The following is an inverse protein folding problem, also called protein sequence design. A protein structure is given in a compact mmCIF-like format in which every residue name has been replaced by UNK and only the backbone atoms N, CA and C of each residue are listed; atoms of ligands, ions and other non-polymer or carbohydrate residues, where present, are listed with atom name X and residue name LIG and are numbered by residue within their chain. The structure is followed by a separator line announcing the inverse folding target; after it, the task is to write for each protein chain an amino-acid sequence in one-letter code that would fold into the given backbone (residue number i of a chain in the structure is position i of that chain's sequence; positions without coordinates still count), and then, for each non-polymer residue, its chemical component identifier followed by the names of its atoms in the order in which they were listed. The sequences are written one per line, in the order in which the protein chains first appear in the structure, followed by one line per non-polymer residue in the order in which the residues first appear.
data_IF_704879898058
#
_entry.id   IF_704879898058
#
_cell.length_a   1.000
_cell.length_b   1.000
_cell.length_c   1.000
_cell.angle_alpha   90.00
_cell.angle_beta   90.00
_cell.angle_gamma   90.00
#
_symmetry.space_group_name_H-M   'P 1'
#
loop_
_entity.id
_entity.type
_entity.pdbx_description
1 polymer ?
#
# COMPACT_ATOMS: atom_id res chain seq x y z
N UNK A 1 -2.01 36.07 0.59
CA UNK A 1 -3.40 35.14 0.73
C UNK A 1 -3.08 34.68 2.03
N UNK A 2 -3.87 34.79 2.88
CA UNK A 2 -4.18 34.28 4.41
C UNK A 2 -4.74 32.77 4.28
N UNK A 3 -4.16 31.84 4.02
CA UNK A 3 -4.58 30.56 3.94
C UNK A 3 -5.11 29.97 5.36
N UNK A 4 -6.98 29.88 5.18
CA UNK A 4 -8.13 29.74 6.17
C UNK A 4 -6.99 28.01 7.02
N UNK A 5 -6.39 27.89 8.13
CA UNK A 5 -5.81 26.78 8.46
C UNK A 5 -7.67 26.03 9.07
N UNK A 6 -7.50 24.63 8.56
CA UNK A 6 -8.51 23.54 8.98
C UNK A 6 -7.88 22.76 10.42
N UNK A 7 -8.93 22.81 10.95
CA UNK A 7 -8.45 21.89 12.57
C UNK A 7 -9.71 20.72 12.30
N UNK A 8 -9.01 20.15 13.10
CA UNK A 8 -9.81 18.47 13.56
C UNK A 8 -9.35 18.35 15.05
N UNK A 9 -10.75 18.17 15.03
CA UNK A 9 -10.99 18.10 16.99
C UNK A 9 -11.54 16.71 17.43
N UNK A 10 -10.86 15.76 18.22
CA UNK A 10 -11.05 14.88 19.01
C UNK A 10 -12.76 14.72 19.80
N UNK A 11 -13.61 13.98 19.40
CA UNK A 11 -15.10 14.32 20.42
C UNK A 11 -14.74 14.21 21.73
N UNK A 12 -14.70 15.02 22.90
CA UNK A 12 -14.71 14.76 23.85
C UNK A 12 -15.39 13.72 24.41
N UNK A 13 -14.37 13.03 25.46
CA UNK A 13 -14.88 11.25 26.20
C UNK A 13 -14.86 10.34 24.48
N UNK A 14 -14.46 10.60 23.20
CA UNK A 14 -14.56 9.41 22.21
C UNK A 14 -13.48 8.36 22.80
N UNK A 15 -11.97 8.79 22.97
CA UNK A 15 -11.44 7.96 23.55
C UNK A 15 -11.82 6.59 24.99
N UNK A 16 -12.49 7.37 25.75
CA UNK A 16 -13.09 6.62 27.00
C UNK A 16 -14.05 5.76 26.45
N UNK A 17 -15.08 6.09 25.56
CA UNK A 17 -16.12 5.93 24.84
C UNK A 17 -15.57 4.24 24.16
N UNK A 18 -14.64 4.61 23.67
CA UNK A 18 -14.18 3.33 22.66
C UNK A 18 -13.46 2.30 23.35
N UNK A 19 -12.87 2.79 24.60
CA UNK A 19 -12.13 1.90 25.66
C UNK A 19 -13.14 1.24 25.99
N UNK A 20 -14.30 1.71 26.48
CA UNK A 20 -15.49 1.06 27.30
C UNK A 20 -16.58 0.54 26.47
N UNK A 21 -16.24 -0.07 24.98
CA UNK A 21 -17.10 -0.53 24.26
C UNK A 21 -15.64 -1.94 23.99
N UNK A 22 -14.30 -1.72 23.72
CA UNK A 22 -13.55 -2.17 23.32
C UNK A 22 -13.83 -3.69 25.09
N UNK A 23 -13.72 -3.38 25.67
CA UNK A 23 -13.53 -3.62 27.10
C UNK A 23 -15.00 -4.52 27.20
N UNK A 24 -16.12 -4.36 26.69
CA UNK A 24 -17.28 -4.97 26.47
C UNK A 24 -17.23 -5.83 24.87
N UNK A 25 -16.43 -5.19 24.30
CA UNK A 25 -16.53 -6.69 23.23
C UNK A 25 -15.33 -7.36 23.50
N UNK A 26 -14.46 -7.29 24.52
CA UNK A 26 -13.49 -8.61 25.52
C UNK A 26 -14.07 -9.40 25.92
N UNK A 27 -15.19 -9.21 26.84
CA UNK A 27 -15.79 -9.59 27.50
C UNK A 27 -16.90 -10.90 27.18
N UNK A 28 -17.67 -10.02 25.85
CA UNK A 28 -18.04 -10.96 25.40
C UNK A 28 -17.25 -12.05 24.17
N UNK A 29 -16.33 -11.28 23.71
CA UNK A 29 -15.55 -12.89 22.96
C UNK A 29 -14.80 -13.59 23.91
N UNK A 30 -14.60 -13.49 25.18
CA UNK A 30 -13.74 -14.25 26.33
C UNK A 30 -15.52 -15.01 26.32
N UNK A 31 -16.27 -15.13 26.57
CA UNK A 31 -17.64 -15.98 26.75
C UNK A 31 -17.79 -16.41 25.51
N UNK A 32 -18.00 -16.34 24.35
CA UNK A 32 -18.25 -16.65 23.05
C UNK A 32 -17.35 -17.86 22.80
N UNK A 33 -15.60 -17.48 22.97
CA UNK A 33 -14.38 -18.13 23.05
C UNK A 33 -14.49 -19.25 23.81
N UNK A 34 -15.58 -19.33 25.36
CA UNK A 34 -15.79 -20.45 25.88
C UNK A 34 -16.90 -21.14 25.53
N UNK A 35 -17.55 -20.50 24.60
CA UNK A 35 -18.77 -21.47 24.31
C UNK A 35 -19.06 -22.37 23.24
N UNK A 36 -17.96 -21.79 21.77
CA UNK A 36 -18.65 -22.02 20.60
C UNK A 36 -17.33 -21.87 19.78
N UNK A 37 -16.35 -21.40 19.46
CA UNK A 37 -14.79 -21.13 18.64
C UNK A 37 -13.58 -21.57 18.88
N UNK A 38 -13.21 -22.36 18.47
CA UNK A 38 -11.80 -22.34 18.36
C UNK A 38 -11.06 -21.91 17.53
N UNK A 39 -11.16 -20.62 18.20
CA UNK A 39 -10.61 -19.42 17.31
C UNK A 39 -10.20 -18.40 18.68
N UNK A 40 -9.14 -17.56 19.01
CA UNK A 40 -8.12 -16.65 20.01
C UNK A 40 -9.11 -15.32 19.25
N UNK A 41 -10.16 -14.96 19.90
CA UNK A 41 -11.10 -13.67 19.94
C UNK A 41 -10.65 -13.17 20.76
N UNK A 42 -9.97 -13.15 21.88
CA UNK A 42 -9.37 -12.58 23.02
C UNK A 42 -8.40 -11.67 22.63
N UNK A 43 -6.95 -12.78 22.02
CA UNK A 43 -5.74 -11.93 21.20
C UNK A 43 -6.25 -11.21 20.55
N UNK A 44 -7.34 -11.39 19.37
CA UNK A 44 -7.31 -10.49 18.10
C UNK A 44 -7.73 -9.23 18.88
N UNK A 45 -8.57 -9.20 19.94
CA UNK A 45 -9.13 -7.83 20.83
C UNK A 45 -8.19 -7.08 21.57
N UNK A 46 -6.97 -7.94 22.38
CA UNK A 46 -6.06 -7.16 22.78
C UNK A 46 -5.07 -6.62 21.76
N UNK A 47 -4.99 -7.09 20.83
CA UNK A 47 -3.86 -6.45 19.67
C UNK A 47 -4.66 -5.10 19.32
N UNK A 48 -6.27 -5.80 18.77
CA UNK A 48 -6.99 -3.87 18.37
C UNK A 48 -6.78 -2.99 19.56
N UNK A 49 -7.21 -3.57 20.69
CA UNK A 49 -7.07 -2.30 22.14
C UNK A 49 -5.60 -1.52 22.43
N UNK A 50 -4.51 -2.39 21.80
CA UNK A 50 -3.24 -1.45 22.30
C UNK A 50 -3.04 -0.89 20.77
N UNK A 51 -3.36 -1.01 19.70
CA UNK A 51 -3.41 -0.42 18.20
C UNK A 51 -4.66 0.67 18.24
N UNK A 52 -5.32 0.97 19.16
CA UNK A 52 -6.27 1.74 19.44
C UNK A 52 -5.49 3.28 20.32
N UNK A 53 -4.82 2.71 20.76
CA UNK A 53 -4.21 4.25 22.14
C UNK A 53 -3.23 5.03 20.79
N UNK A 54 -2.62 4.46 20.48
CA UNK A 54 -2.20 4.92 19.43
C UNK A 54 -2.59 6.13 18.16
N UNK A 55 -4.19 5.55 18.02
CA UNK A 55 -4.99 5.97 16.55
C UNK A 55 -5.53 7.41 17.44
N UNK A 56 -5.69 7.97 18.59
CA UNK A 56 -6.15 9.13 19.51
C UNK A 56 -5.22 10.05 19.74
N UNK A 57 -3.72 9.60 19.37
CA UNK A 57 -2.32 10.51 19.23
C UNK A 57 -2.29 11.73 18.07
N UNK A 58 -3.00 12.36 17.64
CA UNK A 58 -2.72 13.54 16.63
C UNK A 58 -1.74 13.92 16.33
N UNK A 59 -0.32 13.90 17.85
CA UNK A 59 0.94 14.23 17.51
C UNK A 59 1.77 13.11 16.55
N UNK A 60 1.22 12.04 16.70
CA UNK A 60 2.04 11.07 15.37
C UNK A 60 1.36 11.72 14.09
N UNK A 61 0.09 11.39 13.69
CA UNK A 61 -0.32 12.08 12.81
C UNK A 61 0.25 13.10 12.25
N UNK A 62 0.43 13.77 12.99
CA UNK A 62 1.03 15.64 12.34
C UNK A 62 2.57 15.01 11.96
N UNK A 63 3.35 13.93 12.97
CA UNK A 63 4.73 14.05 12.89
C UNK A 63 5.02 13.29 11.31
N UNK A 64 3.93 12.06 11.24
CA UNK A 64 3.86 11.45 9.98
C UNK A 64 3.52 12.50 8.75
N UNK A 65 2.42 13.25 8.87
CA UNK A 65 1.99 13.90 7.40
C UNK A 65 3.19 14.75 7.51
N UNK A 66 3.84 15.57 8.15
CA UNK A 66 5.32 16.84 8.29
C UNK A 66 6.17 16.17 7.10
N UNK A 67 6.57 15.07 8.15
CA UNK A 67 8.17 13.83 7.80
C UNK A 67 8.04 13.89 5.85
N UNK A 68 6.53 12.67 6.09
CA UNK A 68 6.13 12.64 4.65
C UNK A 68 6.07 13.22 3.46
N UNK A 69 5.41 14.71 4.16
CA UNK A 69 4.66 15.72 3.28
C UNK A 69 6.21 16.63 2.85
N UNK A 70 7.10 16.72 3.40
CA UNK A 70 8.47 16.89 3.29
C UNK A 70 8.92 16.17 1.95
N UNK A 71 8.97 14.95 2.08
CA UNK A 71 9.37 14.21 0.91
C UNK A 71 8.96 13.68 -0.08
N UNK A 72 8.05 13.99 -0.32
CA UNK A 72 6.94 14.40 -1.05
C UNK A 72 7.02 15.48 -2.31
N UNK A 73 7.19 16.41 -1.12
CA UNK A 73 7.40 18.28 -1.81
C UNK A 73 8.69 18.20 -2.62
N UNK A 74 9.48 17.83 -1.80
CA UNK A 74 10.71 17.46 -2.57
C UNK A 74 10.82 17.24 -3.99
N UNK A 75 10.10 15.59 -4.00
CA UNK A 75 10.37 15.30 -5.35
C UNK A 75 9.84 15.07 -6.10
N UNK A 76 8.03 15.73 -5.64
CA UNK A 76 6.99 16.16 -7.07
C UNK A 76 6.68 17.69 -6.59
N UNK A 77 7.30 18.47 -6.39
CA UNK A 77 7.10 19.87 -6.07
C UNK A 77 5.53 20.08 -6.02
N UNK A 78 4.72 20.66 -7.00
CA UNK A 78 3.04 21.00 -6.62
C UNK A 78 2.41 20.06 -7.24
N UNK A 79 2.97 19.20 -8.20
CA UNK A 79 1.71 17.86 -8.14
C UNK A 79 0.87 17.05 -7.24
N UNK A 80 2.15 17.35 -6.04
CA UNK A 80 1.45 16.67 -5.11
C UNK A 80 1.49 17.94 -3.72
N UNK A 81 0.50 17.45 -2.93
CA UNK A 81 0.29 18.52 -1.77
C UNK A 81 -0.17 17.14 -0.78
N UNK A 82 0.85 17.68 0.40
CA UNK A 82 0.69 17.16 2.02
C UNK A 82 0.23 18.06 2.61
N UNK A 83 -0.90 18.80 3.39
CA UNK A 83 -0.95 19.58 4.71
C UNK A 83 -0.02 19.60 5.61
N UNK A 84 0.50 20.78 5.86
CA UNK A 84 1.66 20.79 6.90
C UNK A 84 1.02 21.43 8.28
N UNK A 85 1.33 20.54 9.31
CA UNK A 85 0.78 20.96 10.73
C UNK A 85 1.51 22.36 11.14
N UNK A 86 0.72 22.96 11.99
CA UNK A 86 0.70 24.24 12.88
C UNK A 86 0.37 24.51 13.50
N UNK A 87 -0.72 23.81 14.31
CA UNK A 87 -0.32 23.35 15.66
C UNK A 87 -1.03 22.14 16.00
N UNK A 88 -0.43 21.39 17.00
CA UNK A 88 -0.85 20.21 17.66
C UNK A 88 -0.43 19.69 18.96
N UNK A 89 -1.87 18.94 19.57
CA UNK A 89 -1.67 18.56 20.96
C UNK A 89 -1.96 17.07 20.36
N UNK A 90 -2.52 16.43 21.63
CA UNK A 90 -2.98 14.97 21.48
C UNK A 90 -4.43 14.49 20.94
N UNK A 91 -5.14 16.37 21.48
CA UNK A 91 -7.02 16.00 20.69
C UNK A 91 -6.93 16.84 19.65
N UNK A 92 -5.82 17.79 19.40
CA UNK A 92 -6.99 18.47 17.95
C UNK A 92 -5.16 18.97 17.40
N UNK A 93 -5.16 18.53 15.73
CA UNK A 93 -4.59 18.85 14.60
C UNK A 93 -5.14 19.88 14.30
N UNK A 94 -4.40 21.40 13.98
CA UNK A 94 -4.51 22.24 13.20
C UNK A 94 -3.43 22.23 11.61
N UNK A 95 -3.32 22.16 10.53
CA UNK A 95 -2.85 22.11 9.10
C UNK A 95 -3.30 23.02 8.21
N UNK A 96 -2.36 22.94 7.33
CA UNK A 96 -3.18 23.73 6.00
C UNK A 96 -3.81 23.45 5.67
N UNK A 97 -5.18 24.22 5.18
CA UNK A 97 -6.12 23.96 4.30
C UNK A 97 -5.86 23.29 2.57
N UNK A 98 -6.21 22.46 2.28
CA UNK A 98 -6.01 22.09 1.14
C UNK A 98 -6.57 22.29 0.05
N UNK A 99 -6.98 23.39 -0.68
CA UNK A 99 -8.00 23.72 -1.85
C UNK A 99 -7.92 22.54 -2.36
N UNK A 100 -8.72 21.65 -2.82
CA UNK A 100 -9.23 21.10 -4.05
C UNK A 100 -10.90 20.31 -3.81
N UNK A 101 -11.17 19.29 -4.67
CA UNK A 101 -12.90 19.05 -4.95
C UNK A 101 -12.09 16.84 -4.84
N UNK A 102 -12.96 16.74 -3.47
CA UNK A 102 -12.79 15.61 -3.88
C UNK A 102 -12.85 14.47 -4.42
N UNK A 103 -12.28 13.01 -4.74
CA UNK A 103 -12.40 12.17 -5.65
C UNK A 103 -14.05 11.80 -6.05
N UNK A 104 -14.78 11.76 -4.71
CA UNK A 104 -16.11 11.04 -5.62
C UNK A 104 -16.96 11.78 -5.98
N UNK A 105 -16.50 13.53 -5.68
CA UNK A 105 -17.44 14.46 -6.49
C UNK A 105 -16.71 14.62 -7.92
N UNK A 106 -16.00 14.05 -8.58
CA UNK A 106 -14.86 13.96 -9.66
C UNK A 106 -16.67 13.87 -10.68
N UNK A 107 -17.11 13.47 -10.73
CA UNK A 107 -18.48 12.81 -11.49
C UNK A 107 -19.53 14.41 -11.59
N UNK A 108 -19.47 14.84 -10.25
CA UNK A 108 -19.84 16.87 -10.53
C UNK A 108 -19.28 17.21 -10.92
N UNK A 109 -17.68 17.45 -10.84
CA UNK A 109 -16.99 18.79 -11.24
C UNK A 109 -17.21 18.40 -12.81
N UNK A 110 -17.01 17.28 -13.20
CA UNK A 110 -17.21 16.97 -14.91
C UNK A 110 -18.69 17.13 -15.57
N UNK A 111 -19.51 16.91 -14.89
CA UNK A 111 -21.04 17.17 -15.08
C UNK A 111 -21.44 18.88 -15.35
N UNK A 112 -20.78 19.68 -14.37
CA UNK A 112 -21.12 21.08 -14.40
C UNK A 112 -20.84 21.60 -15.57
N UNK A 113 -19.82 21.28 -16.10
CA UNK A 113 -19.39 22.13 -17.54
C UNK A 113 -20.36 21.16 -18.54
N UNK A 114 -21.82 21.95 -18.73
CA UNK A 114 -22.76 22.34 -19.36
C UNK A 114 -22.32 22.63 -21.23
N UNK A 115 -20.75 22.68 -22.07
CA UNK A 115 -20.72 23.37 -23.13
C UNK A 115 -20.21 22.13 -23.86
N UNK A 116 -19.64 20.82 -23.50
CA UNK A 116 -18.93 19.86 -24.19
C UNK A 116 -19.78 18.63 -24.42
N UNK A 117 -19.60 18.70 -25.99
CA UNK A 117 -19.79 17.32 -26.53
C UNK A 117 -19.65 15.70 -25.48
N UNK A 118 -20.48 15.01 -25.30
CA UNK A 118 -20.08 13.80 -24.77
C UNK A 118 -18.90 13.30 -24.81
N UNK A 119 -18.61 13.14 -26.27
CA UNK A 119 -17.48 12.42 -26.14
C UNK A 119 -15.79 12.98 -25.57
N UNK A 120 -15.61 14.35 -25.67
CA UNK A 120 -14.79 14.92 -25.38
C UNK A 120 -14.98 15.05 -23.72
N UNK A 121 -16.08 15.14 -23.52
CA UNK A 121 -16.13 14.98 -21.64
C UNK A 121 -15.77 13.34 -21.31
N UNK A 122 -15.85 12.23 -21.54
CA UNK A 122 -15.58 11.43 -21.45
C UNK A 122 -13.60 10.90 -21.84
N UNK A 123 -13.14 11.54 -22.84
CA UNK A 123 -11.65 11.69 -23.18
C UNK A 123 -10.98 12.61 -21.54
N UNK A 124 -11.43 13.98 -21.71
CA UNK A 124 -11.25 14.54 -20.52
C UNK A 124 -11.23 14.19 -18.81
N UNK A 125 -12.40 13.39 -18.87
CA UNK A 125 -12.10 12.54 -17.31
C UNK A 125 -11.29 11.30 -17.62
N UNK A 126 -11.25 10.77 -18.49
CA UNK A 126 -10.36 9.63 -18.78
C UNK A 126 -8.66 9.94 -18.49
N UNK A 127 -7.99 10.90 -19.33
CA UNK A 127 -7.15 11.48 -18.57
C UNK A 127 -6.77 12.26 -17.69
N UNK A 128 -7.78 13.23 -16.96
CA UNK A 128 -7.71 13.58 -15.58
C UNK A 128 -7.62 12.06 -14.67
N UNK A 129 -8.09 10.98 -15.12
CA UNK A 129 -7.94 9.95 -14.01
C UNK A 129 -6.47 8.88 -13.73
N UNK A 130 -5.88 8.99 -15.24
CA UNK A 130 -4.81 8.79 -15.68
C UNK A 130 -4.02 9.42 -14.85
N UNK A 131 -4.10 10.66 -15.19
CA UNK A 131 -3.14 11.80 -14.21
C UNK A 131 -3.02 11.47 -12.55
N UNK A 132 -4.47 11.36 -12.34
CA UNK A 132 -4.42 10.93 -11.13
C UNK A 132 -3.85 9.94 -10.91
N UNK A 133 -3.95 8.77 -11.40
CA UNK A 133 -3.42 7.51 -10.64
C UNK A 133 -2.05 7.31 -10.87
N UNK A 134 -1.72 7.92 -11.80
CA UNK A 134 0.00 7.95 -12.34
C UNK A 134 0.69 8.93 -10.74
N UNK A 135 0.15 9.91 -10.40
CA UNK A 135 0.62 10.82 -9.43
C UNK A 135 0.56 9.97 -8.56
N UNK A 136 -0.73 9.50 -7.82
CA UNK A 136 -0.83 8.48 -6.55
C UNK A 136 0.05 7.21 -6.55
N UNK A 137 0.29 7.15 -8.05
CA UNK A 137 0.97 5.52 -7.99
C UNK A 137 2.71 5.96 -7.67
N UNK A 138 2.79 6.90 -8.60
CA UNK A 138 4.42 7.92 -8.27
C UNK A 138 4.26 8.13 -6.68
N UNK A 139 3.66 8.88 -5.47
CA UNK A 139 3.86 9.09 -4.65
C UNK A 139 3.92 7.54 -3.49
N UNK A 140 3.19 6.63 -3.45
CA UNK A 140 3.28 5.77 -2.91
C UNK A 140 4.26 4.83 -3.12
N UNK A 141 5.05 4.76 -4.50
CA UNK A 141 5.88 4.27 -4.58
C UNK A 141 7.07 4.64 -4.37
N UNK A 142 7.40 6.08 -3.97
CA UNK A 142 8.18 6.74 -3.56
C UNK A 142 8.53 7.10 -1.80
N UNK A 143 6.50 6.73 -1.26
CA UNK A 143 6.36 6.17 0.24
C UNK A 143 7.30 5.11 0.62
N UNK A 144 6.58 3.97 -0.08
CA UNK A 144 7.51 2.64 0.03
C UNK A 144 8.66 2.64 -0.25
N UNK A 145 9.33 3.02 -1.11
CA UNK A 145 10.94 2.62 -1.71
C UNK A 145 11.81 3.60 -1.31
N UNK A 146 11.45 4.51 -0.60
CA UNK A 146 12.05 5.90 -0.56
C UNK A 146 12.53 6.17 1.14
N UNK A 147 10.65 6.47 1.31
CA UNK A 147 10.77 6.74 3.11
C UNK A 147 10.55 5.56 4.06
N UNK A 148 10.38 4.55 3.13
CA UNK A 148 10.33 2.92 4.03
C UNK A 148 8.98 2.99 4.97
N UNK A 149 8.24 3.89 4.68
CA UNK A 149 6.59 4.46 5.39
C UNK A 149 5.61 4.62 4.53
N UNK A 150 4.19 4.33 4.27
CA UNK A 150 2.87 4.44 3.22
C UNK A 150 2.36 5.03 4.40
N UNK A 151 1.20 5.72 3.49
CA UNK A 151 -0.15 5.59 3.89
C UNK A 151 -1.30 4.63 3.82
N UNK A 152 -1.50 3.64 4.63
CA UNK A 152 -2.10 2.61 4.84
C UNK A 152 -3.81 2.46 4.25
N UNK A 153 -4.23 4.31 4.30
CA UNK A 153 -5.65 4.60 3.91
C UNK A 153 -6.14 5.45 2.99
N UNK A 154 -5.52 5.18 2.08
CA UNK A 154 -5.90 6.01 0.86
C UNK A 154 -7.13 6.24 0.26
N UNK A 155 -8.23 6.02 1.21
CA UNK A 155 -9.90 6.54 0.86
C UNK A 155 -9.69 7.34 0.21
N UNK A 156 -10.59 7.45 -1.23
CA UNK A 156 -11.30 8.29 -2.12
C UNK A 156 -11.30 9.43 -1.37
N UNK A 157 -12.32 9.64 -0.17
CA UNK A 157 -12.51 10.85 0.54
C UNK A 157 -11.15 11.80 1.33
N UNK A 158 -10.15 10.99 1.28
CA UNK A 158 -8.94 11.81 1.74
C UNK A 158 -7.93 12.13 0.47
N UNK A 159 -8.55 12.03 -0.97
CA UNK A 159 -8.00 12.50 -1.91
C UNK A 159 -8.32 13.75 -2.55
N UNK A 160 -7.45 14.74 -2.56
CA UNK A 160 -7.85 16.09 -3.55
C UNK A 160 -7.61 16.28 -4.50
N UNK A 161 -8.41 16.40 -5.65
CA UNK A 161 -8.29 16.75 -7.04
C UNK A 161 -7.74 18.48 -6.75
N UNK A 162 -6.92 19.03 -7.61
CA UNK A 162 -6.34 20.01 -7.08
C UNK A 162 -5.93 20.49 -8.59
N UNK A 163 -6.52 22.14 -9.04
CA UNK A 163 -6.02 22.77 -10.47
C UNK A 163 -4.66 23.01 -9.73
N UNK A 164 -3.63 23.61 -10.70
CA UNK A 164 -2.63 23.27 -10.94
C UNK A 164 -2.05 23.68 -11.94
N UNK A 165 -0.70 24.88 -12.12
CA UNK A 165 -0.37 25.30 -13.20
C UNK A 165 -0.06 24.87 -14.06
N UNK A 166 0.61 25.38 -15.34
CA UNK A 166 1.30 24.14 -16.69
C UNK A 166 2.25 23.64 -16.30
N UNK A 167 2.93 23.97 -15.40
CA UNK A 167 3.96 23.77 -15.15
C UNK A 167 3.85 21.50 -14.63
N UNK A 168 2.71 21.59 -14.05
CA UNK A 168 2.16 20.33 -13.43
C UNK A 168 0.83 19.75 -14.00
N UNK A 169 0.79 19.76 -15.35
CA UNK A 169 -0.12 19.45 -16.17
C UNK A 169 -1.26 19.93 -16.44
N UNK A 170 -1.69 21.17 -15.45
CA UNK A 170 -3.17 21.40 -15.01
C UNK A 170 -3.95 20.75 -13.73
N UNK A 171 -2.94 19.65 -13.45
CA UNK A 171 -3.71 18.68 -12.42
C UNK A 171 -2.45 18.14 -11.09
N UNK A 172 -3.55 18.92 -10.02
CA UNK A 172 -2.20 18.12 -8.52
C UNK A 172 -3.10 16.99 -7.72
N UNK A 173 -2.75 16.51 -7.09
CA UNK A 173 -3.40 16.03 -6.32
C UNK A 173 -2.75 16.00 -4.58
N UNK A 174 -3.88 16.14 -3.99
CA UNK A 174 -3.74 16.30 -2.05
C UNK A 174 -4.00 15.14 -1.39
N UNK A 175 -3.21 14.81 -0.79
CA UNK A 175 -3.33 13.43 -0.01
C UNK A 175 -3.67 14.15 1.93
N UNK A 176 -4.78 13.85 2.28
CA UNK A 176 -5.38 14.00 3.41
C UNK A 176 -5.07 12.71 4.62
N UNK A 177 -5.58 12.99 5.67
CA UNK A 177 -5.11 11.91 6.47
C UNK A 177 -4.16 11.19 6.96
N UNK A 178 -3.55 11.45 7.71
CA UNK A 178 -1.96 10.52 7.45
C UNK A 178 -2.20 9.86 9.40
N UNK A 179 -3.45 9.15 9.95
CA UNK A 179 -4.06 8.87 11.59
C UNK A 179 -3.36 7.24 10.87
N UNK A 180 -3.11 6.62 9.91
CA UNK A 180 -2.81 5.43 9.59
C UNK A 180 -1.39 5.23 8.25
N UNK A 181 -0.55 5.50 8.77
CA UNK A 181 0.66 5.46 8.61
C UNK A 181 1.81 4.11 8.72
N UNK A 182 1.75 3.17 8.11
CA UNK A 182 2.46 1.68 8.65
C UNK A 182 4.18 2.06 7.45
N UNK A 183 5.02 1.11 8.19
CA UNK A 183 6.03 0.94 8.22
C UNK A 183 5.84 -0.55 7.48
N UNK A 184 7.18 -0.44 6.17
CA UNK A 184 7.46 -2.44 5.84
C UNK A 184 8.71 -2.28 5.94
N UNK A 185 8.93 -3.46 6.71
CA UNK A 185 10.48 -4.13 6.98
C UNK A 185 11.14 -3.77 5.88
N UNK A 186 12.48 -3.91 5.68
CA UNK A 186 13.65 -3.63 4.48
C UNK A 186 13.80 -5.17 4.07
N UNK A 187 12.94 -6.28 4.55
CA UNK A 187 13.17 -7.30 4.00
C UNK A 187 12.04 -7.98 3.18
N UNK A 188 11.28 -7.43 3.50
CA UNK A 188 9.66 -7.34 2.56
C UNK A 188 9.45 -6.38 1.73
N UNK A 189 10.24 -4.87 1.87
CA UNK A 189 10.42 -3.97 1.28
C UNK A 189 10.98 -4.43 -0.03
N UNK A 190 12.11 -5.10 -0.29
CA UNK A 190 13.27 -6.02 -1.18
C UNK A 190 12.32 -6.99 -1.96
N UNK A 191 11.35 -7.77 -0.85
CA UNK A 191 11.01 -8.94 -1.79
C UNK A 191 9.77 -8.39 -2.94
N UNK A 192 9.42 -7.14 -2.16
CA UNK A 192 7.50 -6.06 -2.84
C UNK A 192 8.65 -5.89 -4.24
N UNK A 193 9.93 -5.47 -3.93
CA UNK A 193 11.10 -4.81 -5.11
C UNK A 193 11.03 -5.52 -6.08
N UNK A 194 11.32 -6.61 -5.72
CA UNK A 194 11.57 -8.11 -6.51
C UNK A 194 10.02 -9.00 -7.85
N UNK A 195 9.08 -8.56 -6.68
CA UNK A 195 7.97 -8.97 -7.49
C UNK A 195 7.51 -7.94 -7.83
N UNK A 196 7.50 -6.53 -8.23
CA UNK A 196 7.47 -5.43 -8.51
C UNK A 196 7.95 -5.15 -9.93
N UNK A 197 9.48 -5.48 -10.09
CA UNK A 197 9.91 -5.90 -11.27
C UNK A 197 9.60 -7.04 -11.86
N UNK A 198 8.82 -8.38 -11.55
CA UNK A 198 8.82 -9.27 -12.24
C UNK A 198 7.41 -9.29 -13.10
N UNK A 199 6.48 -8.30 -12.37
CA UNK A 199 4.72 -8.18 -12.07
C UNK A 199 5.17 -6.57 -13.79
N UNK A 200 6.29 -5.99 -13.22
CA UNK A 200 6.17 -4.84 -14.61
C UNK A 200 7.20 -4.69 -15.86
N UNK A 201 8.36 -6.12 -15.97
CA UNK A 201 8.46 -6.77 -17.23
C UNK A 201 8.05 -7.80 -17.97
N UNK A 202 8.64 -8.48 -18.86
CA UNK A 202 7.90 -9.29 -20.31
C UNK A 202 6.81 -10.96 -19.46
N UNK A 203 6.16 -10.51 -18.64
CA UNK A 203 4.93 -11.81 -17.62
C UNK A 203 5.63 -12.93 -17.81
N UNK A 204 7.05 -12.92 -17.29
CA UNK A 204 7.41 -14.15 -17.12
C UNK A 204 7.03 -14.87 -16.33
N UNK A 205 5.73 -15.75 -16.02
CA UNK A 205 4.97 -16.05 -15.20
C UNK A 205 5.50 -16.92 -13.96
N UNK A 206 6.68 -17.71 -14.55
CA UNK A 206 7.29 -18.48 -13.55
C UNK A 206 8.06 -17.62 -12.60
N UNK A 207 8.53 -16.79 -12.87
CA UNK A 207 9.31 -15.63 -11.87
C UNK A 207 8.14 -15.14 -11.35
N UNK A 208 7.12 -14.61 -11.60
CA UNK A 208 6.36 -14.04 -10.78
C UNK A 208 5.65 -14.62 -9.65
N UNK A 209 5.56 -15.80 -9.98
CA UNK A 209 4.79 -17.03 -9.37
C UNK A 209 5.86 -16.93 -7.96
N UNK A 210 7.18 -17.45 -8.29
CA UNK A 210 8.71 -17.74 -7.49
C UNK A 210 8.57 -16.42 -6.74
N UNK A 211 8.30 -15.01 -6.74
CA UNK A 211 8.39 -14.14 -6.08
C UNK A 211 7.38 -13.95 -5.10
N UNK A 212 6.22 -14.51 -5.71
CA UNK A 212 4.59 -14.07 -5.03
C UNK A 212 5.06 -15.32 -3.49
N UNK A 213 5.50 -16.30 -3.94
CA UNK A 213 6.26 -17.25 -3.15
C UNK A 213 7.01 -17.09 -1.87
N UNK A 214 7.90 -16.09 -2.53
CA UNK A 214 9.28 -15.24 -1.61
C UNK A 214 8.48 -14.66 -0.96
N UNK A 215 7.66 -13.66 -0.73
CA UNK A 215 7.01 -12.59 -0.11
C UNK A 215 6.55 -13.68 1.26
N UNK A 216 6.30 -14.71 1.42
CA UNK A 216 5.54 -15.41 2.47
C UNK A 216 3.98 -16.09 2.12
N UNK A 217 3.68 -16.34 0.81
CA UNK A 217 1.56 -16.45 0.55
C UNK A 217 2.72 -17.81 0.41
N UNK A 218 1.25 -18.61 1.05
CA UNK A 218 0.96 -19.96 0.73
C UNK A 218 -0.62 -19.98 0.07
N UNK A 219 -0.65 -20.91 -1.22
CA UNK A 219 -1.46 -21.29 -1.28
C UNK A 219 -1.92 -23.11 -1.16
N UNK A 220 -3.33 -23.21 -1.32
CA UNK A 220 -3.60 -24.35 -1.17
C UNK A 220 -3.38 -25.26 -2.17
N UNK A 221 -3.35 -25.54 -3.55
CA UNK A 221 -2.18 -25.96 -4.48
C UNK A 221 -1.25 -25.16 -5.16
N UNK A 222 -0.02 -25.25 -4.53
CA UNK A 222 1.14 -24.58 -4.58
C UNK A 222 1.85 -24.75 -6.45
N UNK A 223 1.11 -26.29 -6.72
CA UNK A 223 1.55 -26.67 -7.72
C UNK A 223 0.92 -26.06 -9.32
N UNK A 224 -0.34 -25.40 -9.12
CA UNK A 224 -1.48 -24.56 -9.76
C UNK A 224 -0.38 -23.39 -10.24
N UNK A 225 0.21 -23.01 -10.59
CA UNK A 225 0.80 -22.44 -11.06
C UNK A 225 -0.24 -20.80 -11.69
N UNK A 226 -1.03 -21.56 -12.94
CA UNK A 226 -1.85 -20.56 -13.27
C UNK A 226 -2.64 -19.71 -12.28
N UNK A 227 -3.06 -20.22 -11.35
CA UNK A 227 -4.20 -19.45 -10.03
C UNK A 227 -2.99 -18.47 -9.36
N UNK A 228 -1.80 -19.02 -9.28
CA UNK A 228 -0.79 -18.75 -8.17
C UNK A 228 -0.66 -17.31 -9.41
N UNK A 229 0.04 -17.37 -10.24
CA UNK A 229 0.00 -16.18 -11.12
C UNK A 229 -1.19 -14.92 -10.94
N UNK A 230 -2.37 -15.48 -11.54
CA UNK A 230 -3.34 -14.76 -11.27
C UNK A 230 -3.63 -14.23 -9.63
N UNK A 231 -3.62 -14.77 -8.78
CA UNK A 231 -3.71 -14.29 -7.65
C UNK A 231 -2.32 -13.25 -7.35
N UNK A 232 -1.57 -13.40 -7.57
CA UNK A 232 -0.08 -12.82 -7.72
C UNK A 232 -0.81 -10.82 -8.56
N UNK A 233 -0.91 -11.34 -9.66
CA UNK A 233 -1.26 -9.82 -10.28
C UNK A 233 -2.11 -9.62 -9.80
N UNK A 234 -3.77 -10.20 -9.46
CA UNK A 234 -4.77 -9.48 -8.66
C UNK A 234 -4.54 -8.73 -7.53
N UNK A 235 -3.17 -9.13 -6.41
CA UNK A 235 -2.78 -8.58 -5.47
C UNK A 235 -2.17 -7.99 -5.43
N UNK A 236 -1.34 -7.56 -6.27
CA UNK A 236 -0.33 -7.12 -6.39
C UNK A 236 0.16 -5.55 -7.50
N UNK A 237 -1.13 -5.98 -8.07
CA UNK A 237 -1.11 -5.22 -9.69
C UNK A 237 -2.74 -4.54 -9.55
N UNK A 238 -2.57 -3.63 -10.63
CA UNK A 238 -4.01 -2.64 -10.63
C UNK A 238 -4.49 -3.22 -12.04
N UNK A 239 -3.65 -3.76 -12.89
CA UNK A 239 -3.97 -4.23 -14.58
C UNK A 239 -5.03 -5.16 -14.05
N UNK A 240 -5.83 -4.84 -15.41
CA UNK A 240 -7.00 -5.79 -15.67
C UNK A 240 -6.55 -7.63 -16.13
N UNK A 241 -7.00 -8.65 -15.58
CA UNK A 241 -6.43 -9.88 -16.82
C UNK A 241 -7.99 -10.22 -17.06
N UNK A 242 -7.47 -10.36 -18.57
CA UNK A 242 -8.94 -11.19 -19.43
C UNK A 242 -9.11 -12.62 -18.19
N UNK A 243 -10.73 -12.46 -18.86
CA UNK A 243 -11.61 -13.76 -17.71
C UNK A 243 -11.54 -13.47 -16.08
N UNK A 244 -10.51 -13.29 -15.48
CA UNK A 244 -10.87 -12.74 -14.27
C UNK A 244 -11.52 -11.44 -13.79
N UNK A 245 -12.26 -11.61 -12.80
CA UNK A 245 -12.81 -10.83 -12.16
C UNK A 245 -12.86 -10.23 -10.77
N UNK A 246 -12.37 -9.11 -10.35
CA UNK A 246 -12.16 -8.75 -8.73
C UNK A 246 -13.11 -8.81 -7.81
N UNK A 247 -14.59 -8.87 -8.33
CA UNK A 247 -15.52 -9.20 -7.53
C UNK A 247 -14.97 -10.74 -6.61
N UNK A 248 -14.64 -10.23 -5.22
CA UNK A 248 -14.60 -12.02 -4.61
C UNK A 248 -15.51 -13.09 -4.45
N UNK A 249 -17.06 -12.19 -5.16
CA UNK A 249 -18.31 -13.69 -4.72
C UNK A 249 -18.55 -13.86 -6.38
N UNK A 250 -17.82 -13.78 -7.37
CA UNK A 250 -17.93 -14.28 -8.59
C UNK A 250 -17.19 -15.78 -8.65
N UNK A 251 -17.46 -16.36 -9.36
CA UNK A 251 -17.18 -17.64 -9.84
C UNK A 251 -15.19 -17.76 -10.54
N UNK A 252 -15.38 -16.31 -11.47
CA UNK A 252 -13.92 -16.09 -11.63
C UNK A 252 -13.27 -15.15 -11.18
N UNK A 253 -13.27 -15.56 -9.79
CA UNK A 253 -12.44 -14.71 -8.82
C UNK A 253 -10.95 -15.59 -9.03
N UNK A 254 -10.18 -15.24 -8.62
CA UNK A 254 -8.66 -15.75 -8.84
C UNK A 254 -8.35 -16.62 -7.22
N UNK A 255 -9.37 -16.08 -6.44
CA UNK A 255 -8.72 -16.76 -5.02
C UNK A 255 -9.98 -17.79 -4.98
N UNK A 256 -10.68 -18.23 -6.19
CA UNK A 256 -11.57 -19.06 -5.39
C UNK A 256 -11.15 -20.55 -6.05
N UNK A 257 -9.95 -20.13 -7.30
CA UNK A 257 -9.61 -21.59 -8.17
C UNK A 257 -8.56 -21.60 -7.19
N UNK A 258 -7.71 -20.97 -5.96
CA UNK A 258 -6.73 -21.62 -5.32
C UNK A 258 -6.54 -20.96 -3.83
N UNK A 259 -7.04 -21.12 -2.57
CA UNK A 259 -6.93 -20.27 -1.94
C UNK A 259 -6.24 -19.96 -1.35
N UNK A 260 -6.10 -18.67 -0.57
CA UNK A 260 -4.69 -18.39 0.01
C UNK A 260 -4.91 -18.55 1.68
N UNK A 261 -3.68 -20.02 1.82
CA UNK A 261 -3.78 -20.54 3.44
C UNK A 261 -3.04 -19.68 4.44
N UNK A 262 -1.77 -18.99 3.58
CA UNK A 262 -0.81 -18.25 4.24
C UNK A 262 -0.76 -16.88 3.77
N UNK A 263 -1.27 -15.88 4.62
CA UNK A 263 -0.80 -14.47 4.02
C UNK A 263 -0.12 -13.49 5.58
N UNK A 264 1.35 -13.50 4.83
CA UNK A 264 2.35 -12.68 5.73
C UNK A 264 1.12 -10.77 6.26
N UNK A 265 1.06 -10.86 7.53
CA UNK A 265 0.50 -9.96 8.36
C UNK A 265 0.86 -8.67 8.02
N UNK A 266 2.46 -8.30 7.92
CA UNK A 266 3.25 -6.61 7.58
C UNK A 266 2.69 -6.73 6.00
N UNK A 267 2.08 -7.59 5.20
CA UNK A 267 1.61 -6.76 3.72
C UNK A 267 0.12 -6.57 3.64
N UNK A 268 -0.46 -6.66 5.14
CA UNK A 268 -1.58 -6.58 4.72
C UNK A 268 -2.17 -4.97 4.42
N UNK A 269 -1.46 -4.37 4.80
CA UNK A 269 -1.61 -2.95 4.70
C UNK A 269 -1.27 -2.53 3.29
N UNK A 270 -0.41 -3.24 2.79
CA UNK A 270 0.09 -2.92 1.49
C UNK A 270 -0.78 -3.05 0.35
N UNK A 271 -1.54 -4.62 0.91
CA UNK A 271 -2.22 -4.81 0.09
C UNK A 271 -3.25 -4.40 0.28
N UNK A 272 -4.10 -3.73 0.74
CA UNK A 272 -5.10 -2.99 0.96
C UNK A 272 -4.81 -1.72 0.20
N UNK A 273 -3.67 -1.14 0.62
CA UNK A 273 -3.27 0.47 -0.35
C UNK A 273 -3.49 0.15 -2.12
N UNK A 274 -2.89 -0.69 -2.60
CA UNK A 274 -3.00 -1.30 -3.53
C UNK A 274 -4.54 -1.63 -4.34
N UNK A 275 -5.16 -2.36 -3.53
CA UNK A 275 -6.50 -2.40 -3.71
C UNK A 275 -7.33 -1.59 -3.63
N UNK A 276 -7.36 -0.80 -3.28
CA UNK A 276 -7.83 1.20 -2.80
C UNK A 276 -7.80 1.47 -4.52
N UNK A 277 -6.51 1.09 -4.74
CA UNK A 277 -6.01 2.12 -5.95
C UNK A 277 -6.28 1.30 -7.30
N UNK A 278 -6.61 0.53 -6.98
CA UNK A 278 -7.14 -0.80 -8.18
C UNK A 278 -8.67 -0.54 -8.47
N UNK A 279 -9.27 -0.19 -6.90
CA UNK A 279 -10.71 0.14 -7.22
C UNK A 279 -11.17 1.53 -8.09
N UNK A 280 -10.22 2.78 -7.43
CA UNK A 280 -9.59 3.94 -7.70
C UNK A 280 -10.02 3.61 -9.65
N UNK A 281 -8.83 2.82 -9.90
CA UNK A 281 -8.35 2.91 -11.48
C UNK A 281 -9.70 2.04 -12.02
N UNK A 282 -10.37 1.58 -11.30
CA UNK A 282 -11.88 0.55 -12.13
C UNK A 282 -12.60 1.81 -12.18
N UNK A 283 -13.14 2.35 -10.98
CA UNK A 283 -14.23 3.71 -11.23
C UNK A 283 -13.83 4.41 -11.86
N UNK A 284 -12.70 4.51 -12.11
CA UNK A 284 -12.15 5.35 -13.92
C UNK A 284 -12.60 4.83 -14.88
N UNK A 285 -12.78 3.88 -15.08
CA UNK A 285 -12.68 2.79 -16.41
C UNK A 285 -11.47 3.40 -16.70
N UNK A 286 -10.04 3.33 -16.25
CA UNK A 286 -8.71 3.47 -16.73
C UNK A 286 -8.06 2.07 -16.42
N UNK A 287 -7.52 1.41 -17.56
CA UNK A 287 -6.29 0.19 -17.46
C UNK A 287 -5.08 1.21 -16.57
N UNK A 288 -4.52 0.30 -15.97
CA UNK A 288 -3.34 0.98 -15.45
C UNK A 288 -2.88 0.07 -14.78
N UNK A 289 -1.42 -0.11 -15.05
CA UNK A 289 -0.01 -0.89 -14.52
C UNK A 289 0.69 -0.05 -12.85
N UNK A 290 0.03 -0.35 -12.10
CA UNK A 290 1.02 -0.52 -10.90
C UNK A 290 2.50 -0.53 -11.00
N UNK A 291 2.43 -1.98 -11.20
CA UNK A 291 3.96 -2.15 -11.33
C UNK A 291 5.03 -1.24 -11.86
N UNK A 292 4.64 -0.69 -13.14
CA UNK A 292 4.96 -0.29 -14.37
C UNK A 292 5.69 0.92 -13.56
N UNK A 293 4.56 1.70 -12.98
CA UNK A 293 5.12 3.04 -12.21
C UNK A 293 6.07 2.62 -10.81
N UNK A 294 6.24 1.67 -10.27
CA UNK A 294 6.77 1.24 -9.26
C UNK A 294 7.88 0.76 -10.10
N UNK A 295 8.53 -0.05 -10.75
CA UNK A 295 9.69 -0.52 -11.00
C UNK A 295 10.89 0.43 -11.04
N UNK A 296 10.89 1.33 -11.71
CA UNK A 296 11.91 2.10 -11.28
C UNK A 296 12.34 2.53 -10.01
N UNK A 297 11.42 2.51 -8.88
CA UNK A 297 11.33 3.05 -7.18
C UNK A 297 12.14 1.27 -6.79
N UNK A 298 11.33 0.18 -7.29
CA UNK A 298 11.88 -0.82 -7.00
C UNK A 298 13.69 -0.94 -7.65
N UNK A 299 13.87 -1.19 -8.67
CA UNK A 299 15.25 -1.48 -8.91
C UNK A 299 15.92 0.02 -8.45
N UNK A 300 15.63 1.42 -7.91
CA UNK A 300 16.75 2.41 -7.32
C UNK A 300 16.75 1.74 -5.87
N UNK A 301 15.75 1.11 -5.11
CA UNK A 301 15.69 0.15 -3.71
C UNK A 301 16.59 -0.58 -3.61
N UNK A 302 16.67 -1.52 -4.56
CA UNK A 302 17.31 -2.95 -5.05
C UNK A 302 18.85 -2.65 -4.84
N UNK A 303 19.21 -1.36 -5.75
CA UNK A 303 20.78 -1.14 -6.33
C UNK A 303 21.30 -0.39 -4.86
N UNK A 304 20.52 0.60 -4.20
CA UNK A 304 20.81 1.05 -2.90
C UNK A 304 21.40 0.74 -1.74
N UNK A 305 20.64 -0.67 -1.74
CA UNK A 305 20.98 -1.64 -1.09
C UNK A 305 21.91 -3.04 -0.99
N UNK A 306 22.21 -3.03 -1.91
CA UNK A 306 23.77 -3.74 -2.29
C UNK A 306 22.70 -5.36 -2.58
N UNK A 307 21.36 -5.45 -2.82
CA UNK A 307 20.70 -6.47 -2.90
C UNK A 307 20.21 -6.54 -4.34
N UNK A 308 21.05 -7.29 -5.09
CA UNK A 308 21.38 -7.44 -6.71
C UNK A 308 21.30 -9.09 -6.16
N UNK A 309 19.73 -9.29 -6.76
CA UNK A 309 19.50 -10.99 -7.15
C UNK A 309 19.84 -12.11 -5.97
N UNK A 310 18.39 -12.51 -5.22
CA UNK A 310 18.38 -13.42 -4.55
C UNK A 310 18.50 -14.52 -5.71
N UNK A 311 19.78 -15.26 -5.46
CA UNK A 311 20.00 -16.60 -6.25
C UNK A 311 19.72 -17.74 -5.44
N UNK A 312 19.04 -18.28 -6.66
CA UNK A 312 18.92 -19.76 -6.33
C UNK A 312 19.16 -20.44 -5.05
N UNK A 313 18.26 -20.88 -4.22
CA UNK A 313 18.81 -21.86 -2.94
C UNK A 313 18.97 -22.87 -4.24
N UNK A 314 20.01 -23.59 -4.69
CA UNK A 314 20.32 -24.80 -4.78
C UNK A 314 20.25 -25.74 -3.16
N UNK A 315 19.00 -26.64 -3.26
CA UNK A 315 19.27 -27.91 -2.46
C UNK A 315 20.48 -28.59 -2.92
N UNK A 316 21.55 -28.77 -1.69
CA UNK A 316 22.76 -29.56 -2.37
C UNK A 316 23.20 -30.00 -0.89
N UNK A 317 22.69 -30.82 0.04
CA UNK A 317 23.75 -31.64 1.15
C UNK A 317 24.82 -32.08 0.12
N UNK A 318 26.05 -32.51 0.50
CA UNK A 318 27.33 -32.89 0.21
C UNK A 318 28.25 -31.99 -0.10
N UNK A 319 29.43 -31.83 0.64
CA UNK A 319 30.78 -31.40 0.53
C UNK A 319 31.57 -30.93 2.08
N UNK A 320 31.49 -31.81 2.82
CA UNK A 320 32.26 -32.47 4.54
C UNK A 320 32.62 -33.29 3.77
N UNK A 321 34.13 -33.16 2.97
CA UNK A 321 35.26 -34.11 3.18
C UNK A 321 35.95 -33.43 2.16
N UNK A 322 37.44 -33.81 2.49
CA UNK A 322 38.99 -33.07 2.19
C UNK A 322 39.25 -31.99 2.21
N UNK A 323 39.97 -31.36 3.60
CA UNK A 323 40.50 -31.13 3.92
C UNK A 323 41.34 -31.52 5.12
N UNK A 324 42.25 -32.30 6.27
CA UNK A 324 42.78 -33.08 7.09
C UNK A 324 43.68 -34.13 6.71
N UNK A 325 44.39 -34.02 5.68
CA UNK A 325 45.74 -34.72 5.06
C UNK A 325 46.45 -33.93 4.35
N UNK A 326 47.48 -33.38 4.83
CA UNK A 326 48.86 -33.31 3.95
C UNK A 326 49.50 -31.95 4.59
N UNK A 327 50.80 -31.95 5.89
CA UNK A 327 51.88 -31.22 5.55
C UNK A 327 52.40 -31.52 6.85
N UNK A 328 53.72 -33.05 6.64
CA UNK A 328 54.61 -32.89 7.58
C UNK A 328 55.72 -32.96 7.20
N UNK A 329 56.42 -32.18 7.84
CA UNK A 329 57.86 -32.02 7.40
C UNK A 329 58.61 -30.36 7.00
N UNK A 330 59.30 -29.93 7.29
CA UNK A 330 60.79 -30.27 7.23
C UNK A 330 61.31 -29.55 8.55
N UNK A 331 61.99 -29.72 9.67
CA UNK A 331 63.30 -29.53 10.83
C UNK A 331 64.28 -28.99 10.23
N UNK A 332 65.32 -27.80 11.20
CA UNK A 332 66.23 -28.01 11.67
C UNK A 332 66.43 -26.62 12.48
N UNK A 333 67.03 -26.31 13.77
CA UNK A 333 68.31 -27.32 14.60
C UNK A 333 68.23 -27.06 15.69
#
# INVERSE_FOLDING_TARGET
MLLRPLSQVQYPGAEAVMIADLANLRKACAYLTRFELNFDLAGAVRELQAQLAHEFDFRREARNMDLIGASLREAFGQKLTVPQSRLVTRRMLVMDFVVGSPLPQLEAVFSSSRRSRGFLRRRARRRAGEALLARLAHAYGHMVFRCGVFNADPHPGNLLLRRAGPASGGLAVGLLDWGQTKELGEEATARLAHLVKALSQKENKEDIVQRFYDMGMKLENPNDTTSAHAIAVTMFDTRRIPGFVTNPFDSRNALRSNAVKVFPPDLFFMLRSIQIIKGISHGLDVDFHLSRIWAPYADQYLASHGISNISRHTSGAEGELLAATTNGGVASI
#
